data_IF_606654667947
#
_entry.id   IF_606654667947
#
_cell.length_a   1.000
_cell.length_b   1.000
_cell.length_c   1.000
_cell.angle_alpha   90.00
_cell.angle_beta   90.00
_cell.angle_gamma   90.00
#
_symmetry.space_group_name_H-M   'P 1'
#
loop_
_entity.id
_entity.type
_entity.pdbx_description
1 polymer ?
#
# COMPACT_ATOMS: atom_id res chain seq x y z
N UNK A 1 18.50 16.78 -20.28
CA UNK A 1 19.70 17.01 -21.51
C UNK A 1 20.31 15.54 -20.89
N UNK A 2 19.45 14.53 -21.18
CA UNK A 2 20.09 13.43 -20.68
C UNK A 2 21.62 12.83 -21.73
N UNK A 3 22.65 13.28 -21.45
CA UNK A 3 23.85 12.53 -21.75
C UNK A 3 23.63 11.48 -21.44
N UNK A 4 23.91 10.68 -22.82
CA UNK A 4 23.99 9.26 -22.95
C UNK A 4 24.67 8.56 -22.31
N UNK A 5 24.46 7.84 -21.11
CA UNK A 5 25.32 6.74 -20.26
C UNK A 5 26.06 5.39 -21.58
N UNK A 6 26.87 5.46 -21.90
CA UNK A 6 27.69 4.65 -22.42
C UNK A 6 27.62 3.35 -22.59
N UNK A 7 27.31 2.99 -21.43
CA UNK A 7 27.07 1.43 -21.23
C UNK A 7 25.70 0.87 -21.19
N UNK A 8 24.25 1.74 -21.15
CA UNK A 8 22.93 1.74 -21.43
C UNK A 8 22.19 0.44 -21.98
N UNK A 9 23.13 0.51 -23.29
CA UNK A 9 22.59 -0.96 -24.29
C UNK A 9 22.67 -1.88 -23.59
N UNK A 10 24.23 -1.97 -23.07
CA UNK A 10 24.96 -3.19 -22.38
C UNK A 10 23.95 -4.10 -21.03
N UNK A 11 23.45 -2.49 -20.02
CA UNK A 11 22.88 -3.13 -18.84
C UNK A 11 21.30 -3.40 -19.43
N UNK A 12 20.41 -2.52 -20.48
CA UNK A 12 19.30 -2.88 -21.01
C UNK A 12 19.49 -4.84 -21.75
N UNK A 13 20.54 -5.12 -22.13
CA UNK A 13 20.55 -6.05 -22.46
C UNK A 13 20.37 -7.20 -21.35
N UNK A 14 21.38 -6.92 -20.28
CA UNK A 14 21.05 -7.61 -19.27
C UNK A 14 19.82 -7.44 -18.60
N UNK A 15 18.94 -6.94 -18.33
CA UNK A 15 17.74 -6.64 -17.61
C UNK A 15 16.74 -7.33 -18.57
N UNK A 16 16.82 -7.00 -20.19
CA UNK A 16 15.71 -7.93 -20.86
C UNK A 16 16.15 -9.45 -20.39
N UNK A 17 17.42 -9.71 -20.97
CA UNK A 17 17.65 -11.38 -20.89
C UNK A 17 16.88 -11.31 -19.61
N UNK A 18 16.71 -11.32 -18.59
CA UNK A 18 16.25 -11.83 -17.40
C UNK A 18 15.33 -11.09 -16.80
N UNK A 19 14.65 -10.11 -17.02
CA UNK A 19 13.66 -9.08 -17.02
C UNK A 19 12.03 -10.25 -16.94
N UNK A 20 12.26 -11.49 -17.92
CA UNK A 20 11.12 -12.21 -17.78
C UNK A 20 11.48 -13.45 -17.46
N UNK A 21 12.33 -13.82 -16.94
CA UNK A 21 13.18 -14.94 -16.20
C UNK A 21 12.20 -15.18 -15.26
N UNK A 22 11.35 -16.67 -15.08
CA UNK A 22 10.84 -17.01 -14.03
C UNK A 22 11.60 -17.18 -12.67
N UNK A 23 13.06 -17.57 -12.92
CA UNK A 23 14.22 -17.59 -11.53
C UNK A 23 14.10 -16.57 -11.48
N UNK A 24 14.16 -15.42 -11.48
CA UNK A 24 14.04 -13.67 -10.98
C UNK A 24 12.80 -13.45 -10.54
N UNK A 25 11.53 -13.82 -10.81
CA UNK A 25 10.26 -13.43 -10.33
C UNK A 25 10.21 -14.52 -8.96
N UNK A 26 10.45 -15.79 -8.92
CA UNK A 26 10.53 -16.91 -7.83
C UNK A 26 11.50 -16.13 -6.91
N UNK A 27 12.65 -15.93 -7.16
CA UNK A 27 13.52 -15.76 -5.64
C UNK A 27 13.13 -14.01 -5.32
N UNK A 28 12.73 -12.91 -6.00
CA UNK A 28 12.14 -12.01 -5.54
C UNK A 28 10.97 -12.45 -4.67
N UNK A 29 9.91 -12.54 -5.13
CA UNK A 29 9.15 -13.28 -4.42
C UNK A 29 9.12 -13.97 -3.23
N UNK A 30 9.76 -14.74 -3.23
CA UNK A 30 10.41 -15.44 -2.02
C UNK A 30 11.18 -14.91 -1.09
N UNK A 31 11.81 -13.70 -1.59
CA UNK A 31 12.95 -12.73 -0.57
C UNK A 31 11.45 -12.16 0.25
N UNK A 32 10.68 -11.58 -0.57
CA UNK A 32 9.29 -10.62 0.15
C UNK A 32 8.87 -11.20 1.06
N UNK A 33 8.42 -13.04 0.64
CA UNK A 33 7.74 -13.40 1.74
C UNK A 33 8.28 -14.22 3.05
N UNK A 34 9.91 -14.53 2.68
CA UNK A 34 10.35 -14.72 3.69
C UNK A 34 10.99 -13.54 4.75
N UNK A 35 10.86 -12.20 4.77
CA UNK A 35 11.10 -11.19 5.28
C UNK A 35 10.02 -10.26 5.50
N UNK A 36 8.56 -10.67 5.64
CA UNK A 36 7.17 -10.11 5.44
C UNK A 36 6.23 -11.34 6.21
N UNK A 37 6.42 -11.90 6.97
CA UNK A 37 5.10 -13.30 7.43
C UNK A 37 3.65 -12.83 6.79
N UNK A 38 3.23 -11.72 7.28
CA UNK A 38 2.38 -11.23 6.60
C UNK A 38 1.79 -11.36 5.03
N UNK A 39 3.04 -11.09 4.42
CA UNK A 39 3.06 -10.90 2.80
C UNK A 39 3.26 -12.68 2.33
N UNK A 40 3.92 -13.13 3.80
CA UNK A 40 3.75 -14.70 3.04
C UNK A 40 2.73 -15.47 3.77
N UNK A 41 1.75 -15.05 4.30
CA UNK A 41 0.30 -15.60 4.28
C UNK A 41 -0.69 -15.37 3.36
N UNK A 42 -0.56 -14.51 2.36
CA UNK A 42 -1.13 -14.70 1.09
C UNK A 42 -0.63 -15.31 0.10
N UNK A 43 -1.90 -15.74 -1.04
CA UNK A 43 -1.30 -16.53 -1.64
C UNK A 43 -0.41 -16.12 -2.62
N UNK A 44 0.58 -16.98 -2.88
CA UNK A 44 2.20 -16.94 -3.59
C UNK A 44 1.67 -15.98 -5.09
N UNK A 45 0.91 -17.05 -6.25
CA UNK A 45 0.16 -16.56 -7.17
C UNK A 45 -0.08 -14.87 -7.01
N UNK A 46 -0.24 -14.20 -5.92
CA UNK A 46 -0.32 -12.81 -5.74
C UNK A 46 0.46 -12.21 -5.68
N UNK A 47 1.45 -12.80 -4.57
CA UNK A 47 2.67 -11.71 -4.83
C UNK A 47 3.22 -11.48 -5.83
N UNK A 48 3.90 -12.96 -6.42
CA UNK A 48 4.32 -13.12 -8.24
C UNK A 48 3.73 -12.07 -9.43
N UNK A 49 2.16 -12.24 -8.92
CA UNK A 49 1.88 -10.91 -9.50
C UNK A 49 2.39 -9.86 -9.48
N UNK A 50 2.33 -9.33 -8.75
CA UNK A 50 3.09 -8.19 -8.08
C UNK A 50 4.26 -7.35 -8.37
N UNK A 51 5.08 -8.48 -8.01
CA UNK A 51 6.43 -8.42 -8.52
C UNK A 51 6.99 -8.52 -9.32
N UNK A 52 6.02 -9.41 -10.86
CA UNK A 52 6.26 -9.21 -12.09
C UNK A 52 5.75 -7.56 -12.56
N UNK A 53 4.68 -7.24 -12.30
CA UNK A 53 4.09 -6.08 -12.90
C UNK A 53 5.63 -4.84 -11.91
N UNK A 54 5.87 -4.89 -11.06
CA UNK A 54 6.72 -4.12 -10.58
C UNK A 54 8.29 -4.09 -10.93
N UNK A 55 8.33 -5.27 -11.68
CA UNK A 55 9.68 -5.42 -12.37
C UNK A 55 9.72 -5.19 -14.01
N UNK A 56 8.17 -5.21 -14.57
CA UNK A 56 8.08 -4.93 -15.38
C UNK A 56 7.70 -3.07 -15.81
N UNK A 57 6.82 -2.71 -14.78
CA UNK A 57 7.56 -1.23 -14.59
C UNK A 57 8.77 -0.41 -14.45
N UNK A 58 9.55 -1.06 -13.46
CA UNK A 58 11.34 -0.73 -12.95
C UNK A 58 11.56 -0.79 -14.91
N UNK A 59 11.68 -2.00 -15.74
CA UNK A 59 12.49 -2.18 -17.22
C UNK A 59 12.02 -0.74 -17.64
N UNK A 60 10.54 -0.35 -17.52
CA UNK A 60 9.78 0.22 -18.94
C UNK A 60 10.50 1.32 -18.35
N UNK A 61 10.64 2.14 -17.18
CA UNK A 61 10.73 2.98 -17.03
C UNK A 61 12.92 3.04 -17.08
N UNK A 62 13.18 2.40 -17.14
CA UNK A 62 14.51 2.32 -17.58
C UNK A 62 15.20 1.94 -18.88
N UNK A 63 13.84 1.67 -20.17
CA UNK A 63 14.01 1.92 -21.44
C UNK A 63 13.63 2.86 -21.93
N UNK A 64 13.12 3.51 -21.00
CA UNK A 64 12.39 5.36 -21.42
C UNK A 64 13.25 6.15 -21.54
N UNK A 65 14.03 6.28 -20.17
CA UNK A 65 15.13 6.92 -19.34
C UNK A 65 14.36 8.01 -18.46
N UNK A 66 12.90 7.93 -18.52
CA UNK A 66 11.84 8.89 -17.81
C UNK A 66 11.14 7.74 -16.84
N UNK A 67 10.57 8.50 -15.33
CA UNK A 67 9.70 7.51 -14.99
C UNK A 67 8.26 8.53 -14.98
N UNK A 68 7.58 7.69 -15.58
CA UNK A 68 5.74 7.98 -16.29
C UNK A 68 4.92 7.49 -14.95
N UNK A 69 4.03 8.48 -14.78
CA UNK A 69 2.63 8.09 -14.00
C UNK A 69 2.49 6.45 -14.47
N UNK A 70 2.42 6.26 -15.85
CA UNK A 70 1.87 4.79 -16.38
C UNK A 70 2.70 3.59 -15.41
N UNK A 71 3.98 4.10 -15.20
CA UNK A 71 5.00 3.03 -14.72
C UNK A 71 4.90 2.95 -13.02
N UNK A 72 3.97 3.79 -12.91
CA UNK A 72 3.57 3.88 -11.47
C UNK A 72 2.50 3.21 -10.94
N UNK A 73 1.78 2.79 -11.89
CA UNK A 73 0.41 1.98 -11.60
C UNK A 73 0.48 1.06 -10.94
N UNK A 74 1.77 0.41 -11.13
CA UNK A 74 1.98 -1.48 -10.74
C UNK A 74 2.01 -1.10 -9.10
N UNK A 75 2.94 0.14 -8.51
CA UNK A 75 3.12 0.24 -7.25
C UNK A 75 2.01 1.10 -6.64
N UNK A 76 1.11 1.78 -7.48
CA UNK A 76 -0.06 2.39 -6.92
C UNK A 76 -1.04 1.16 -5.97
N UNK A 77 -1.35 0.31 -7.17
CA UNK A 77 -2.23 -0.83 -7.06
C UNK A 77 -2.01 -2.09 -6.29
N UNK A 78 -0.26 -2.26 -5.87
CA UNK A 78 -0.06 -2.96 -5.08
C UNK A 78 -0.40 -2.31 -3.43
N UNK A 79 -0.11 -1.08 -3.38
CA UNK A 79 -0.06 -0.38 -2.18
C UNK A 79 -1.54 -0.31 -2.10
N UNK A 80 -2.46 -0.13 -2.35
CA UNK A 80 -3.84 -0.31 -2.09
C UNK A 80 -4.17 -1.73 -2.35
N UNK A 81 -3.95 -2.78 -2.86
CA UNK A 81 -4.75 -4.11 -2.49
C UNK A 81 -4.18 -4.57 -1.23
N UNK A 82 -2.62 -4.24 -0.49
CA UNK A 82 -2.24 -4.51 0.76
C UNK A 82 -2.66 -3.64 1.92
N UNK A 83 -3.26 -2.31 1.46
CA UNK A 83 -4.48 -1.63 2.65
C UNK A 83 -5.67 -2.15 3.15
N UNK A 84 -6.31 -2.30 1.64
CA UNK A 84 -7.27 -3.25 1.46
C UNK A 84 -7.55 -4.73 2.38
N UNK A 85 -6.60 -5.42 1.96
CA UNK A 85 -5.78 -6.84 2.94
C UNK A 85 -5.47 -6.65 3.92
N UNK A 86 -5.55 -5.51 5.27
CA UNK A 86 -5.50 -5.13 6.02
C UNK A 86 -3.83 -5.34 6.32
N UNK A 87 -2.61 -5.17 5.38
CA UNK A 87 -1.75 -5.72 5.61
C UNK A 87 -0.72 -4.27 6.12
N UNK A 88 -0.26 -3.62 6.88
CA UNK A 88 0.61 -2.75 7.59
C UNK A 88 1.88 -2.43 6.43
N UNK A 89 1.96 -1.03 6.61
CA UNK A 89 2.83 -0.50 5.32
C UNK A 89 4.34 -0.58 6.03
N UNK A 90 4.12 -1.07 7.10
CA UNK A 90 5.93 -1.36 7.59
C UNK A 90 5.87 -2.81 7.06
N UNK A 91 4.99 -3.85 7.11
CA UNK A 91 5.01 -5.22 6.45
C UNK A 91 4.96 -5.75 5.12
N UNK A 92 4.72 -4.18 4.43
CA UNK A 92 4.52 -4.08 2.32
C UNK A 92 6.06 -3.76 2.69
N UNK A 93 6.40 -2.83 3.17
CA UNK A 93 7.91 -2.31 2.97
C UNK A 93 9.06 -3.61 3.30
N UNK A 94 9.25 -4.04 4.37
CA UNK A 94 9.73 -5.12 4.63
C UNK A 94 10.09 -6.14 3.32
N UNK A 95 9.00 -6.54 2.97
CA UNK A 95 8.78 -7.28 1.82
C UNK A 95 8.91 -6.72 0.44
N UNK A 96 8.98 -5.39 0.12
CA UNK A 96 9.58 -4.99 -1.18
C UNK A 96 11.09 -4.66 -1.27
N UNK A 97 11.68 -4.20 0.25
CA UNK A 97 12.56 -4.22 0.11
C UNK A 97 13.80 -5.44 0.18
N UNK A 98 13.16 -6.32 0.82
CA UNK A 98 13.79 -7.42 0.66
C UNK A 98 13.74 -8.41 -0.70
N UNK A 99 12.42 -8.41 -1.55
CA UNK A 99 12.51 -8.15 -3.24
C UNK A 99 13.50 -7.54 -3.65
N UNK A 100 13.81 -6.70 -3.87
CA UNK A 100 14.55 -5.41 -4.26
C UNK A 100 15.97 -5.55 -3.63
N UNK A 101 16.38 -5.88 -3.29
CA UNK A 101 17.33 -6.33 -2.36
C UNK A 101 17.93 -7.71 -3.28
N UNK A 102 17.23 -8.66 -3.55
CA UNK A 102 17.38 -9.79 -4.12
C UNK A 102 17.61 -9.73 -5.49
N UNK A 103 16.86 -9.02 -6.01
CA UNK A 103 16.97 -8.69 -7.69
C UNK A 103 17.95 -7.65 -8.29
N UNK A 104 18.55 -6.70 -7.27
CA UNK A 104 19.82 -6.30 -7.32
C UNK A 104 20.81 -6.86 -7.01
N UNK A 105 21.21 -8.05 -6.73
CA UNK A 105 21.93 -9.02 -6.19
C UNK A 105 21.88 -9.88 -7.30
N UNK A 106 20.81 -10.21 -8.01
CA UNK A 106 20.70 -10.96 -9.38
C UNK A 106 21.58 -10.13 -9.98
N UNK A 107 21.27 -9.18 -10.57
CA UNK A 107 21.30 -7.76 -11.72
C UNK A 107 23.20 -7.94 -11.35
N UNK A 108 23.93 -7.83 -10.08
CA UNK A 108 25.33 -7.62 -10.05
C UNK A 108 25.72 -9.15 -10.67
N UNK A 109 25.66 -9.71 -10.24
CA UNK A 109 26.04 -11.37 -10.27
C UNK A 109 25.56 -11.43 -11.76
N UNK A 110 24.61 -11.70 -12.61
CA UNK A 110 24.67 -11.84 -14.14
C UNK A 110 25.39 -10.41 -14.58
N UNK A 111 25.97 -9.46 -13.92
CA UNK A 111 26.90 -8.49 -14.90
C UNK A 111 27.97 -9.39 -15.02
N UNK A 112 28.29 -9.72 -14.22
CA UNK A 112 30.14 -9.71 -13.68
C UNK A 112 29.93 -10.64 -14.48
N UNK A 113 29.49 -12.19 -14.52
CA UNK A 113 29.17 -13.18 -15.78
C UNK A 113 29.42 -12.93 -16.93
N UNK A 114 28.24 -11.76 -17.03
CA UNK A 114 28.62 -11.42 -18.83
C UNK A 114 29.24 -10.23 -18.96
N UNK A 115 30.08 -9.96 -17.76
CA UNK A 115 31.85 -8.99 -18.24
C UNK A 115 31.26 -7.95 -18.25
N UNK A 116 29.85 -7.48 -17.80
CA UNK A 116 29.95 -5.94 -18.06
C UNK A 116 30.75 -5.04 -16.84
N UNK A 117 30.96 -3.99 -17.40
CA UNK A 117 32.34 -3.01 -16.85
C UNK A 117 31.70 -2.56 -15.99
N UNK A 118 32.58 -2.57 -14.33
CA UNK A 118 32.43 -1.86 -13.23
C UNK A 118 31.73 -0.89 -13.32
N UNK A 119 31.76 0.03 -13.94
CA UNK A 119 31.18 1.28 -14.14
C UNK A 119 29.98 1.56 -14.63
N UNK A 120 29.62 0.87 -15.89
CA UNK A 120 28.07 0.67 -16.55
C UNK A 120 27.03 -0.12 -15.27
N UNK A 121 27.86 -1.01 -14.99
CA UNK A 121 26.78 -2.03 -13.50
C UNK A 121 26.58 -0.73 -12.55
N UNK A 122 27.57 0.39 -12.10
CA UNK A 122 27.31 0.96 -11.04
C UNK A 122 26.25 2.12 -11.52
N UNK A 123 26.11 2.23 -12.68
CA UNK A 123 25.59 3.56 -13.26
C UNK A 123 23.75 3.08 -13.06
N UNK A 124 24.05 1.90 -13.95
CA UNK A 124 22.80 0.83 -14.41
C UNK A 124 22.04 0.50 -12.35
N UNK A 125 23.01 0.39 -11.63
CA UNK A 125 22.20 -0.18 -10.37
C UNK A 125 21.47 1.38 -9.80
N UNK A 126 22.50 2.40 -9.85
CA UNK A 126 22.52 3.29 -9.14
C UNK A 126 20.71 4.28 -10.25
N UNK A 127 20.55 4.11 -11.43
CA UNK A 127 19.35 4.11 -11.94
C UNK A 127 17.99 3.33 -11.45
N UNK A 128 17.99 2.58 -11.21
CA UNK A 128 17.42 1.17 -10.95
C UNK A 128 17.05 1.50 -9.58
N UNK A 129 17.60 1.80 -8.45
CA UNK A 129 17.65 2.34 -7.15
C UNK A 129 16.71 3.23 -7.06
N UNK A 130 17.17 4.77 -8.30
CA UNK A 130 15.84 5.95 -8.00
C UNK A 130 14.58 5.33 -8.46
N UNK A 131 14.79 4.46 -9.64
CA UNK A 131 13.38 4.09 -9.78
C UNK A 131 12.22 3.25 -8.60
N UNK A 132 13.13 2.30 -8.52
CA UNK A 132 12.99 1.40 -7.17
C UNK A 132 11.95 2.25 -5.97
N UNK A 133 13.09 3.17 -5.81
CA UNK A 133 12.28 4.66 -4.34
C UNK A 133 11.15 5.08 -5.16
N UNK A 134 11.01 5.59 -6.42
CA UNK A 134 9.90 6.13 -6.88
C UNK A 134 8.58 5.19 -6.76
N UNK A 135 8.72 3.91 -7.16
CA UNK A 135 7.44 2.96 -6.83
C UNK A 135 7.55 2.89 -5.54
N UNK A 136 8.41 2.76 -4.55
CA UNK A 136 8.18 3.00 -3.37
C UNK A 136 7.04 3.85 -2.39
N UNK A 137 7.93 4.84 -2.93
CA UNK A 137 6.96 6.38 -2.49
C UNK A 137 5.31 6.16 -3.35
N UNK A 138 5.00 5.46 -4.07
CA UNK A 138 3.57 5.58 -4.50
C UNK A 138 2.90 4.53 -4.14
N UNK A 139 3.70 3.60 -4.07
CA UNK A 139 3.10 2.31 -3.10
C UNK A 139 2.39 2.89 -1.74
N UNK A 140 3.61 3.52 -0.84
CA UNK A 140 3.22 3.68 0.78
C UNK A 140 1.98 4.83 0.64
N UNK A 141 2.48 5.84 -0.37
CA UNK A 141 1.13 6.99 -0.69
C UNK A 141 -0.15 6.18 -0.89
N UNK A 142 0.01 5.55 -2.26
CA UNK A 142 -1.90 4.83 -2.41
C UNK A 142 -2.22 3.97 -1.23
N UNK A 143 -1.27 3.12 -0.29
CA UNK A 143 -1.58 2.31 1.10
C UNK A 143 -2.13 3.65 1.69
N UNK A 144 -2.04 4.44 2.45
CA UNK A 144 -1.85 5.37 3.05
C UNK A 144 -3.19 5.69 2.55
N UNK A 145 -3.97 6.54 1.63
CA UNK A 145 -4.69 6.91 0.83
C UNK A 145 -5.97 5.88 1.29
N UNK A 146 -6.09 4.72 0.74
CA UNK A 146 -6.42 3.37 0.69
C UNK A 146 -7.10 2.97 2.22
N UNK A 147 -6.24 3.57 3.36
CA UNK A 147 -6.42 3.66 4.60
C UNK A 147 -7.31 4.22 4.81
N UNK A 148 -7.03 5.88 4.93
CA UNK A 148 -7.69 6.69 4.96
C UNK A 148 -9.23 6.85 4.57
N UNK A 149 -9.19 6.01 3.38
CA UNK A 149 -10.57 6.09 2.42
C UNK A 149 -11.94 4.53 3.72
N UNK A 150 -10.75 3.85 4.10
CA UNK A 150 -11.60 2.60 4.90
C UNK A 150 -11.88 3.04 6.35
N UNK A 151 -11.19 3.94 6.82
CA UNK A 151 -11.13 4.87 7.82
C UNK A 151 -12.59 5.55 7.55
N UNK A 152 -12.78 6.21 6.83
CA UNK A 152 -13.91 7.33 6.73
C UNK A 152 -14.83 6.32 6.52
N UNK A 153 -15.06 5.45 5.27
CA UNK A 153 -16.49 4.49 5.23
C UNK A 153 -16.39 4.05 6.42
N UNK A 154 -15.93 3.34 7.37
CA UNK A 154 -16.37 2.84 8.38
C UNK A 154 -16.84 3.74 9.37
N UNK A 155 -16.33 5.10 9.21
CA UNK A 155 -17.05 5.72 10.12
C UNK A 155 -18.37 6.79 9.94
N UNK A 156 -18.60 6.63 8.35
CA UNK A 156 -19.54 6.79 7.60
C UNK A 156 -20.90 6.02 7.86
N UNK A 157 -20.54 4.93 7.92
CA UNK A 157 -21.48 3.58 7.75
C UNK A 157 -21.80 3.41 9.71
N UNK A 158 -20.88 3.65 10.17
CA UNK A 158 -21.65 3.88 12.06
C UNK A 158 -22.29 4.93 12.51
N UNK A 159 -21.92 6.40 11.57
CA UNK A 159 -23.19 7.31 11.82
C UNK A 159 -24.15 7.35 11.21
N UNK A 160 -24.01 6.72 10.08
CA UNK A 160 -25.55 5.95 9.17
C UNK A 160 -26.37 5.24 10.08
N UNK A 161 -25.52 4.31 11.32
CA UNK A 161 -26.68 3.73 11.60
C UNK A 161 -26.75 4.44 12.87
N UNK A 162 -26.01 4.90 13.49
CA UNK A 162 -25.96 6.04 14.58
C UNK A 162 -27.70 6.47 14.47
N UNK A 163 -27.40 7.27 13.44
CA UNK A 163 -28.70 8.26 12.63
C UNK A 163 -29.78 7.33 12.58
N UNK A 164 -30.06 6.28 11.77
CA UNK A 164 -31.23 5.44 12.01
C UNK A 164 -32.03 5.12 13.52
N UNK A 165 -31.06 4.57 14.24
CA UNK A 165 -31.09 4.19 15.65
C UNK A 165 -32.12 5.24 16.19
N UNK A 166 -31.70 6.64 16.21
CA UNK A 166 -32.12 7.52 16.82
C UNK A 166 -33.38 7.75 15.78
N UNK A 167 -33.50 7.66 14.87
CA UNK A 167 -35.17 7.80 14.18
C UNK A 167 -35.97 6.36 14.36
N UNK A 168 -35.46 5.58 15.35
CA UNK A 168 -36.16 4.07 15.45
C UNK A 168 -36.22 3.57 14.02
N UNK A 169 -35.24 3.53 13.21
CA UNK A 169 -35.32 2.94 11.84
C UNK A 169 -34.78 1.69 12.13
N UNK A 170 -35.12 0.47 11.58
CA UNK A 170 -34.21 -0.70 11.80
C UNK A 170 -33.08 -0.94 10.29
N UNK A 171 -31.88 -1.19 11.32
CA UNK A 171 -30.22 -1.21 11.24
C UNK A 171 -30.22 -2.41 10.34
N UNK A 172 -30.16 -3.17 9.23
CA UNK A 172 -30.08 -4.44 8.89
C UNK A 172 -28.51 -4.69 9.71
N UNK A 173 -27.36 -4.08 9.98
CA UNK A 173 -26.07 -4.21 10.58
C UNK A 173 -25.78 -3.76 11.31
N UNK A 174 -26.37 -3.93 12.90
CA UNK A 174 -25.68 -3.01 13.29
C UNK A 174 -24.62 -3.28 13.95
N UNK A 175 -23.27 -2.40 14.54
CA UNK A 175 -22.32 -2.67 15.24
C UNK A 175 -22.61 -2.97 16.42
N UNK A 176 -23.82 -2.67 17.30
CA UNK A 176 -24.59 -2.97 18.35
C UNK A 176 -25.45 -4.06 18.50
N UNK A 177 -25.24 -4.70 19.83
CA UNK A 177 -26.14 -5.51 20.21
C UNK A 177 -27.76 -5.56 20.67
N UNK A 178 -28.56 -4.99 19.14
CA UNK A 178 -30.04 -4.58 19.93
C UNK A 178 -30.55 -5.04 20.38
N UNK A 179 -30.14 -6.38 21.37
CA UNK A 179 -31.20 -6.83 22.39
C UNK A 179 -30.78 -6.67 24.11
N UNK A 180 -29.40 -5.67 23.90
CA UNK A 180 -29.62 -4.69 24.88
C UNK A 180 -30.43 -3.72 25.02
N UNK A 181 -30.18 -2.94 26.38
CA UNK A 181 -30.84 -1.40 26.63
C UNK A 181 -29.15 -0.67 26.22
N UNK A 182 -29.83 0.66 25.74
CA UNK A 182 -28.74 1.28 25.36
C UNK A 182 -28.79 2.97 25.83
N UNK A 183 -28.21 3.55 26.06
CA UNK A 183 -28.42 5.00 27.17
C UNK A 183 -28.41 5.97 25.65
N UNK A 184 -29.17 6.86 24.95
CA UNK A 184 -29.31 8.05 24.21
C UNK A 184 -28.81 9.66 24.71
N UNK A 185 -27.92 9.57 24.32
CA UNK A 185 -26.89 10.73 24.61
C UNK A 185 -26.82 12.01 23.76
N UNK A 186 -27.65 13.46 23.79
CA UNK A 186 -27.41 13.88 22.78
C UNK A 186 -26.69 15.00 23.05
N UNK A 187 -25.95 16.08 22.92
CA UNK A 187 -25.52 17.27 23.32
C UNK A 187 -25.87 18.09 22.16
N UNK A 188 -25.71 19.57 22.63
CA UNK A 188 -25.33 20.82 22.53
C UNK A 188 -24.13 21.12 21.38
N UNK A 189 -23.21 20.42 21.32
CA UNK A 189 -21.86 20.61 20.27
C UNK A 189 -22.15 20.12 19.52
N UNK A 190 -22.47 21.17 18.02
CA UNK A 190 -22.72 21.37 16.81
C UNK A 190 -21.04 21.53 15.89
N UNK A 191 -19.97 21.76 16.43
CA UNK A 191 -19.07 22.21 15.73
C UNK A 191 -18.29 20.82 15.66
N UNK A 192 -17.98 20.33 14.09
CA UNK A 192 -17.26 19.41 14.05
C UNK A 192 -16.12 19.00 14.99
N UNK A 193 -15.22 20.11 15.06
CA UNK A 193 -13.41 19.44 15.56
C UNK A 193 -14.06 18.98 17.36
N UNK A 194 -14.64 19.72 17.79
CA UNK A 194 -15.09 19.76 19.34
C UNK A 194 -15.79 18.06 19.15
N UNK A 195 -16.84 18.17 18.21
CA UNK A 195 -17.48 16.64 18.29
C UNK A 195 -16.67 15.97 17.83
N UNK A 196 -15.37 15.65 17.21
CA UNK A 196 -14.62 15.06 17.14
C UNK A 196 -14.04 14.51 17.87
N UNK A 197 -13.25 15.20 18.99
CA UNK A 197 -12.37 15.11 19.80
C UNK A 197 -13.32 15.03 21.07
N UNK A 198 -13.96 14.69 21.35
CA UNK A 198 -15.18 14.21 22.31
C UNK A 198 -15.28 12.89 21.56
N UNK A 199 -15.99 12.39 20.55
CA UNK A 199 -16.03 11.21 20.22
C UNK A 199 -15.18 10.37 20.21
N UNK A 200 -13.56 10.97 20.53
CA UNK A 200 -12.75 10.38 20.46
C UNK A 200 -12.58 9.54 21.67
N UNK A 201 -12.47 10.49 23.03
CA UNK A 201 -12.11 10.62 24.01
C UNK A 201 -13.51 9.32 25.01
N UNK A 202 -14.50 10.06 24.31
CA UNK A 202 -15.78 8.85 24.97
C UNK A 202 -15.61 7.49 24.13
N UNK A 203 -15.32 6.91 22.99
CA UNK A 203 -14.97 5.98 22.62
C UNK A 203 -13.99 5.44 23.01
N UNK A 204 -12.82 5.54 23.93
CA UNK A 204 -11.66 5.32 24.56
C UNK A 204 -12.46 4.50 26.05
N UNK A 205 -13.42 5.16 26.33
CA UNK A 205 -13.52 5.18 27.66
C UNK A 205 -14.83 4.46 27.96
N UNK A 206 -15.71 4.18 26.78
CA UNK A 206 -17.03 3.58 26.67
C UNK A 206 -17.37 2.84 25.48
N UNK A 207 -17.96 1.52 24.95
CA UNK A 207 -18.22 1.19 23.99
C UNK A 207 -19.68 1.39 23.65
N UNK A 208 -19.64 1.95 22.06
CA UNK A 208 -20.68 2.32 21.93
C UNK A 208 -20.69 2.86 20.54
N UNK A 209 -21.98 3.80 19.68
CA UNK A 209 -22.08 4.43 18.57
C UNK A 209 -21.94 6.03 19.25
N UNK A 210 -21.19 6.83 18.48
CA UNK A 210 -20.77 7.91 18.70
C UNK A 210 -20.64 8.71 16.84
N UNK A 211 -21.61 9.95 17.40
CA UNK A 211 -20.89 10.90 16.20
C UNK A 211 -22.00 12.07 15.89
N UNK A 212 -21.64 13.24 14.78
CA UNK A 212 -22.51 13.98 14.53
C UNK A 212 -24.27 13.45 13.44
N UNK A 213 -24.57 13.58 14.42
CA UNK A 213 -26.43 13.49 13.65
C UNK A 213 -27.57 14.58 13.91
N UNK A 214 -27.64 15.25 12.84
CA UNK A 214 -28.51 16.19 12.76
C UNK A 214 -28.26 17.53 12.74
N UNK A 215 -26.83 18.15 13.19
CA UNK A 215 -25.81 18.92 13.54
C UNK A 215 -25.69 19.24 15.20
N UNK A 216 -25.53 18.04 16.01
CA UNK A 216 -25.09 17.54 17.00
C UNK A 216 -24.32 16.61 17.77
N UNK A 217 -23.88 16.25 18.46
CA UNK A 217 -22.93 15.34 18.81
C UNK A 217 -24.15 14.11 19.50
N UNK A 218 -23.69 13.32 19.02
CA UNK A 218 -25.11 12.08 19.94
C UNK A 218 -24.09 10.79 19.76
N UNK A 219 -24.94 9.96 21.00
CA UNK A 219 -24.29 9.02 21.53
C UNK A 219 -25.24 7.86 21.65
N UNK A 220 -25.15 6.34 21.81
CA UNK A 220 -25.63 5.47 22.04
C UNK A 220 -24.63 4.46 22.86
N UNK A 221 -24.62 4.41 24.17
CA UNK A 221 -24.05 3.88 25.17
C UNK A 221 -24.53 2.65 25.82
#
# INVERSE_FOLDING_TARGET
VAEGWPGRQRFLALLAARGGDLAVLDEASAAARGRSPLVAALPEEETRRHVRAMIQAAIAAMVTGEIRDEDLWAAERLGEDRALQGIPVAALLDGFQAGRSRIVRLVVDEGRVRGVPPDDLLEGITRLDAIATALEHRMVHAHRIAELEQARTAREVRIQALRQLLHGELVEASPLDLTRPYHCLVSNVSEPAVAQELEAAMSATCPGLYGLVDGRLAALV
#
